data_IF_094484101989
#
_entry.id   IF_094484101989
#
_cell.length_a   1.000
_cell.length_b   1.000
_cell.length_c   1.000
_cell.angle_alpha   90.00
_cell.angle_beta   90.00
_cell.angle_gamma   90.00
#
_symmetry.space_group_name_H-M   'P 1'
#
loop_
_entity.id
_entity.type
_entity.pdbx_description
1 polymer ?
#
# COMPACT_ATOMS: atom_id res chain seq x y z
N UNK A 1 29.85 -16.01 -2.31
CA UNK A 1 28.68 -14.75 -1.51
C UNK A 1 30.34 -14.23 -0.97
N UNK A 2 30.84 -14.82 0.30
CA UNK A 2 31.41 -13.45 1.26
C UNK A 2 32.43 -13.00 0.72
N UNK A 3 33.37 -13.52 0.12
CA UNK A 3 34.35 -13.79 -0.32
C UNK A 3 34.29 -12.80 -1.71
N UNK A 4 33.59 -12.97 -2.08
CA UNK A 4 33.75 -12.29 -3.76
C UNK A 4 32.94 -10.58 -3.48
N UNK A 5 32.35 -10.54 -2.40
CA UNK A 5 31.67 -9.31 -2.00
C UNK A 5 32.88 -8.54 -1.20
N UNK A 6 33.60 -8.71 -0.19
CA UNK A 6 35.12 -8.40 0.21
C UNK A 6 35.74 -8.19 -0.95
N UNK A 7 36.04 -8.79 -1.89
CA UNK A 7 36.91 -8.68 -2.99
C UNK A 7 36.26 -7.44 -3.81
N UNK A 8 34.68 -7.25 -3.80
CA UNK A 8 34.16 -6.18 -4.74
C UNK A 8 34.55 -5.04 -3.55
N UNK A 9 34.16 -5.04 -2.23
CA UNK A 9 34.34 -3.73 -1.15
C UNK A 9 35.61 -3.57 -1.40
N UNK A 10 36.74 -4.13 -1.10
CA UNK A 10 38.15 -3.40 -1.49
C UNK A 10 38.76 -3.15 -2.46
N UNK A 11 37.94 -3.52 -3.34
CA UNK A 11 38.23 -2.27 -4.88
C UNK A 11 37.24 -1.20 -5.42
N UNK A 12 35.88 -1.62 -4.85
CA UNK A 12 35.02 -0.32 -5.29
C UNK A 12 34.68 0.70 -3.66
N UNK A 13 35.24 0.53 -2.56
CA UNK A 13 34.73 1.49 -1.58
C UNK A 13 35.68 1.78 -1.03
N UNK A 14 36.01 2.81 -1.05
CA UNK A 14 37.21 3.98 -0.53
C UNK A 14 37.53 3.38 0.80
N UNK A 15 38.68 3.53 1.57
CA UNK A 15 39.28 3.34 2.95
C UNK A 15 38.75 1.32 3.29
N UNK A 16 37.95 0.44 2.00
CA UNK A 16 37.75 -0.39 2.67
C UNK A 16 39.01 -1.46 2.78
N UNK A 17 39.47 -2.06 4.09
CA UNK A 17 40.05 -3.10 3.91
C UNK A 17 39.83 -4.32 3.99
N UNK A 18 38.55 -4.84 5.37
CA UNK A 18 38.27 -6.17 5.12
C UNK A 18 37.04 -5.94 4.88
N UNK A 19 36.06 -6.83 5.02
CA UNK A 19 34.50 -7.20 5.42
C UNK A 19 34.38 -7.77 6.63
N UNK A 20 33.83 -7.41 7.67
CA UNK A 20 33.95 -7.88 8.84
C UNK A 20 32.36 -8.63 9.13
N UNK A 21 31.38 -8.03 8.50
CA UNK A 21 30.24 -9.14 8.75
C UNK A 21 29.20 -8.34 7.63
N UNK A 22 28.24 -9.72 7.21
CA UNK A 22 27.02 -9.43 6.52
C UNK A 22 25.74 -10.10 6.93
N UNK A 23 25.35 -9.55 6.80
CA UNK A 23 23.72 -9.62 7.76
C UNK A 23 22.57 -9.37 7.12
N UNK A 24 22.14 -10.43 6.89
CA UNK A 24 20.51 -10.08 5.86
C UNK A 24 19.51 -9.89 6.99
N UNK A 25 18.67 -8.75 6.32
CA UNK A 25 18.03 -8.50 7.28
C UNK A 25 16.46 -8.89 7.51
N UNK A 26 15.46 -9.22 8.00
CA UNK A 26 14.46 -9.90 8.25
C UNK A 26 13.57 -8.79 7.84
N UNK A 27 13.26 -8.48 6.40
CA UNK A 27 12.84 -7.53 5.43
C UNK A 27 12.86 -6.86 4.18
N UNK A 28 12.15 -7.08 3.11
CA UNK A 28 11.71 -7.09 1.69
C UNK A 28 11.58 -8.40 1.02
N UNK A 29 10.23 -7.95 1.09
CA UNK A 29 9.45 -9.04 0.47
C UNK A 29 9.83 -9.38 -1.21
N UNK A 30 10.73 -8.17 -2.15
CA UNK A 30 10.98 -8.48 -3.35
C UNK A 30 12.44 -8.39 -3.16
N UNK A 31 13.35 -7.71 -2.64
CA UNK A 31 14.85 -7.72 -2.55
C UNK A 31 15.42 -8.27 -1.42
N UNK A 32 16.42 -8.69 -1.47
CA UNK A 32 17.67 -9.24 -0.25
C UNK A 32 17.98 -8.00 -0.29
N UNK A 33 18.12 -7.32 1.28
CA UNK A 33 19.06 -6.09 2.04
C UNK A 33 19.57 -6.83 2.89
N UNK A 34 21.23 -6.68 2.76
CA UNK A 34 21.86 -6.75 3.92
C UNK A 34 22.75 -5.45 4.67
N UNK A 35 22.81 -5.61 6.22
CA UNK A 35 23.61 -4.72 6.81
C UNK A 35 25.18 -5.70 6.51
N UNK A 36 26.01 -4.51 6.05
CA UNK A 36 27.39 -4.98 5.88
C UNK A 36 28.05 -4.06 7.02
N UNK A 37 29.16 -4.43 7.79
CA UNK A 37 30.00 -3.66 8.37
C UNK A 37 31.48 -4.42 7.83
N UNK A 38 32.42 -2.89 7.43
CA UNK A 38 33.40 -2.96 7.15
C UNK A 38 34.75 -2.15 8.06
N UNK A 39 35.73 -3.18 7.95
CA UNK A 39 36.83 -2.31 8.59
C UNK A 39 37.55 -1.16 7.45
N UNK A 40 38.16 -0.19 7.74
CA UNK A 40 39.00 0.61 7.30
C UNK A 40 39.93 1.00 7.33
N UNK A 41 40.75 1.96 6.72
CA UNK A 41 42.69 1.66 6.81
C UNK A 41 42.79 2.45 8.05
N UNK A 42 41.53 2.94 8.97
CA UNK A 42 42.37 4.26 10.17
C UNK A 42 41.77 3.18 11.11
N UNK A 43 41.82 2.02 10.72
CA UNK A 43 40.91 1.07 12.01
C UNK A 43 39.52 0.61 12.69
N UNK A 44 39.07 1.70 12.31
CA UNK A 44 37.58 1.96 12.58
C UNK A 44 36.49 1.03 11.67
N UNK A 45 35.19 0.88 11.89
CA UNK A 45 34.55 -0.33 11.75
C UNK A 45 33.19 1.09 10.83
N UNK A 46 32.80 1.08 9.47
CA UNK A 46 31.67 1.73 9.08
C UNK A 46 30.62 0.71 8.69
N UNK A 47 29.43 0.88 8.30
CA UNK A 47 28.13 0.47 8.35
C UNK A 47 27.87 1.13 6.62
N UNK A 48 27.65 -0.52 5.92
CA UNK A 48 27.02 -0.46 4.35
C UNK A 48 25.58 -0.95 4.21
N UNK A 49 24.94 -0.67 3.27
CA UNK A 49 23.81 -1.76 2.84
C UNK A 49 24.34 -2.28 1.58
N UNK A 50 23.80 -3.42 1.44
CA UNK A 50 23.81 -4.04 0.08
C UNK A 50 22.48 -4.46 0.25
N UNK A 51 21.03 -3.78 -1.31
CA UNK A 51 20.63 -4.10 -1.95
C UNK A 51 20.44 -5.38 -3.17
N UNK A 52 19.84 -6.06 -3.61
CA UNK A 52 20.28 -7.22 -4.23
C UNK A 52 18.74 -7.93 -4.83
N UNK A 53 19.06 -8.78 -5.92
CA UNK A 53 17.94 -9.54 -6.17
C UNK A 53 18.19 -11.00 -5.45
N UNK A 54 16.83 -11.52 -5.24
CA UNK A 54 16.59 -12.56 -4.74
C UNK A 54 17.67 -14.20 -5.73
N UNK A 55 18.25 -14.82 -4.63
CA UNK A 55 19.44 -15.42 -5.25
C UNK A 55 20.48 -15.08 -6.08
N UNK A 56 20.16 -13.30 -6.57
CA UNK A 56 21.38 -13.15 -7.56
C UNK A 56 20.66 -13.28 -8.55
N UNK A 57 19.86 -13.56 -9.39
CA UNK A 57 19.34 -13.19 -10.52
C UNK A 57 17.91 -12.38 -10.31
N UNK A 58 17.85 -11.77 -11.50
CA UNK A 58 16.78 -10.96 -11.64
C UNK A 58 15.46 -12.04 -12.27
N UNK A 59 14.63 -12.77 -11.62
CA UNK A 59 13.53 -13.83 -12.31
C UNK A 59 12.50 -12.94 -12.39
N UNK A 60 13.17 -12.80 -14.06
CA UNK A 60 12.11 -12.58 -15.04
C UNK A 60 10.85 -11.36 -14.83
N UNK A 61 11.24 -10.41 -13.63
CA UNK A 61 10.05 -9.93 -12.80
C UNK A 61 9.27 -8.71 -14.62
N UNK A 62 8.16 -8.58 -14.18
CA UNK A 62 6.97 -8.15 -14.97
C UNK A 62 7.75 -6.79 -16.10
N UNK A 63 7.50 -6.40 -16.86
CA UNK A 63 8.37 -5.80 -17.90
C UNK A 63 8.23 -4.30 -17.60
N UNK A 64 7.46 -4.22 -16.73
CA UNK A 64 7.05 -2.69 -16.22
C UNK A 64 8.08 -2.13 -14.97
N UNK A 65 8.88 -3.36 -14.21
CA UNK A 65 9.60 -2.85 -12.99
C UNK A 65 11.44 -2.68 -13.92
N UNK A 66 11.69 -0.99 -13.59
CA UNK A 66 12.98 -0.30 -13.43
C UNK A 66 14.04 -1.28 -13.24
N UNK A 67 14.08 -2.02 -12.63
CA UNK A 67 15.39 -2.69 -12.36
C UNK A 67 15.99 -2.67 -11.49
N UNK A 68 17.13 -3.17 -10.53
CA UNK A 68 17.83 -2.62 -9.64
C UNK A 68 18.79 -1.29 -10.03
N UNK A 69 19.44 -1.51 -11.58
CA UNK A 69 20.48 -0.66 -12.38
C UNK A 69 19.73 0.28 -12.43
N UNK A 70 18.45 0.65 -12.53
CA UNK A 70 17.87 1.33 -12.66
C UNK A 70 17.01 2.03 -11.38
N UNK A 71 16.91 1.10 -10.28
CA UNK A 71 16.70 2.00 -8.97
C UNK A 71 18.01 2.59 -8.26
N UNK A 72 19.35 2.49 -8.63
CA UNK A 72 20.48 3.11 -8.48
C UNK A 72 20.31 4.11 -9.19
N UNK A 73 20.19 3.98 -9.91
CA UNK A 73 20.52 5.63 -10.63
C UNK A 73 19.11 6.65 -10.29
N UNK A 74 18.01 5.74 -9.97
CA UNK A 74 16.79 6.84 -9.57
C UNK A 74 17.46 7.41 -8.21
N UNK A 75 18.22 6.50 -7.00
CA UNK A 75 18.52 7.40 -6.40
C UNK A 75 19.58 8.01 -6.36
N UNK A 76 20.69 7.76 -7.25
CA UNK A 76 21.52 8.81 -7.66
C UNK A 76 21.04 10.37 -8.13
N UNK A 77 19.96 10.34 -9.05
CA UNK A 77 19.41 11.14 -9.57
C UNK A 77 18.91 12.04 -8.52
N UNK A 78 18.19 11.60 -7.36
CA UNK A 78 17.05 11.88 -6.58
C UNK A 78 18.14 13.06 -5.47
N UNK A 79 18.82 12.16 -5.13
CA UNK A 79 20.73 12.60 -4.62
C UNK A 79 20.55 13.96 -4.71
N UNK A 80 21.27 13.38 -6.21
CA UNK A 80 21.82 14.85 -6.89
C UNK A 80 20.49 16.39 -7.03
N UNK A 81 19.55 15.84 -7.20
CA UNK A 81 18.16 17.21 -6.88
C UNK A 81 18.08 17.70 -5.45
N UNK A 82 18.51 16.55 -4.41
CA UNK A 82 18.59 16.99 -2.91
C UNK A 82 17.65 16.80 -2.28
N UNK A 83 17.35 15.31 -3.05
CA UNK A 83 16.26 14.55 -2.00
C UNK A 83 16.99 13.74 -0.72
N UNK A 84 16.33 13.75 0.35
CA UNK A 84 17.01 12.64 1.16
C UNK A 84 16.96 11.56 0.52
N UNK A 85 18.54 10.98 0.30
CA UNK A 85 18.91 9.49 -0.14
C UNK A 85 20.37 9.12 -0.23
N UNK A 86 20.48 7.70 0.16
CA UNK A 86 21.55 7.08 0.95
C UNK A 86 22.79 7.35 -0.45
N UNK A 87 24.34 7.43 0.07
CA UNK A 87 24.95 7.55 -1.11
C UNK A 87 25.43 6.23 -1.93
N UNK A 88 24.53 6.03 -3.03
CA UNK A 88 24.74 4.87 -3.89
C UNK A 88 26.95 4.61 -4.13
N UNK A 89 27.06 3.58 -3.64
CA UNK A 89 28.87 3.79 -4.12
C UNK A 89 29.20 2.91 -5.51
N UNK A 90 28.49 1.91 -5.14
CA UNK A 90 28.85 0.70 -6.27
C UNK A 90 27.58 0.23 -6.64
N UNK A 91 26.79 0.04 -8.25
CA UNK A 91 26.30 -1.02 -8.90
C UNK A 91 27.15 -2.13 -9.31
N UNK A 92 26.42 -3.25 -8.63
CA UNK A 92 27.29 -4.76 -9.22
C UNK A 92 26.94 -5.20 -10.92
N UNK A 93 28.02 -5.23 -11.12
CA UNK A 93 28.44 -5.59 -12.59
C UNK A 93 28.60 -6.97 -12.98
N UNK A 94 28.85 -8.05 -13.55
CA UNK A 94 28.28 -9.05 -14.03
C UNK A 94 29.53 -9.96 -13.48
N UNK A 95 31.11 -8.81 -13.85
CA UNK A 95 32.72 -9.87 -13.52
C UNK A 95 32.31 -10.00 -11.80
N UNK A 96 31.58 -9.73 -11.24
CA UNK A 96 31.47 -9.37 -9.42
C UNK A 96 31.00 -10.89 -9.51
N UNK A 97 30.16 -11.46 -10.09
CA UNK A 97 29.62 -12.86 -9.24
C UNK A 97 28.65 -13.11 -8.20
N UNK A 98 28.31 -12.24 -7.87
CA UNK A 98 27.13 -11.67 -7.01
C UNK A 98 25.72 -11.28 -7.68
N UNK A 99 25.67 -11.46 -8.89
CA UNK A 99 24.64 -10.83 -9.89
C UNK A 99 23.74 -9.44 -9.68
N UNK A 100 23.13 -8.70 -9.75
CA UNK A 100 22.01 -7.80 -9.76
C UNK A 100 21.91 -7.19 -8.17
N UNK A 101 22.27 -5.82 -8.16
CA UNK A 101 22.72 -5.16 -7.30
C UNK A 101 23.68 -4.14 -6.75
N UNK A 102 23.29 -3.57 -5.77
CA UNK A 102 24.09 -1.84 -4.99
C UNK A 102 24.53 -1.84 -3.84
N UNK A 103 25.55 -1.36 -3.65
CA UNK A 103 26.23 -1.06 -1.81
C UNK A 103 25.95 0.55 -1.88
N UNK A 104 25.46 0.95 -0.67
CA UNK A 104 24.98 2.55 -0.48
C UNK A 104 25.24 2.35 0.89
N UNK A 105 25.73 3.84 1.47
CA UNK A 105 25.58 4.04 2.89
C UNK A 105 24.34 3.57 3.41
N UNK A 106 24.54 3.20 5.09
CA UNK A 106 24.11 2.87 5.71
C UNK A 106 23.34 4.01 6.20
N UNK A 107 22.35 3.88 6.37
CA UNK A 107 21.04 5.76 7.51
C UNK A 107 20.44 4.90 8.69
N UNK A 108 20.71 5.66 9.24
CA UNK A 108 19.70 5.13 10.69
C UNK A 108 18.57 6.38 10.75
N UNK A 109 17.54 5.59 11.20
CA UNK A 109 15.82 6.20 11.01
C UNK A 109 14.94 5.28 11.77
N UNK A 110 13.89 5.45 12.08
CA UNK A 110 12.44 4.20 11.94
C UNK A 110 11.67 4.91 10.52
N UNK A 111 11.57 3.41 9.93
CA UNK A 111 10.82 3.18 8.72
C UNK A 111 9.64 2.71 9.11
N UNK A 112 9.39 2.35 9.90
CA UNK A 112 8.11 1.35 10.36
C UNK A 112 6.84 2.47 10.58
N UNK A 113 5.94 2.27 9.56
CA UNK A 113 5.21 3.94 10.05
C UNK A 113 4.27 3.78 11.33
N UNK A 114 3.54 2.74 11.76
CA UNK A 114 2.90 2.43 12.60
C UNK A 114 4.03 3.16 14.34
N UNK A 115 4.97 2.96 13.64
CA UNK A 115 6.54 3.90 14.83
C UNK A 115 6.40 5.02 14.95
N UNK A 116 6.30 5.49 14.02
CA UNK A 116 6.20 6.78 13.20
C UNK A 116 5.20 7.82 13.48
N UNK A 117 4.08 7.08 13.69
CA UNK A 117 3.00 8.40 14.04
C UNK A 117 2.80 7.91 15.43
N UNK A 118 3.55 7.26 16.93
CA UNK A 118 3.37 7.28 17.90
C UNK A 118 4.98 7.35 18.44
N UNK A 119 5.92 7.06 18.09
CA UNK A 119 7.29 7.12 18.79
C UNK A 119 6.88 8.73 19.42
N UNK A 120 7.53 8.66 20.78
CA UNK A 120 8.11 10.19 21.70
C UNK A 120 9.05 10.67 21.06
N UNK A 121 9.95 10.08 20.53
CA UNK A 121 11.53 10.28 19.72
C UNK A 121 11.14 10.99 19.15
N UNK A 122 10.55 11.07 17.88
CA UNK A 122 9.66 11.71 16.99
C UNK A 122 8.52 12.94 17.24
N UNK A 123 8.16 12.86 18.20
CA UNK A 123 6.77 14.09 18.93
C UNK A 123 7.32 15.74 17.96
N UNK A 124 8.85 15.92 18.01
CA UNK A 124 9.02 17.54 17.37
C UNK A 124 9.04 17.70 16.16
N UNK A 125 9.39 16.38 15.35
CA UNK A 125 9.61 16.44 13.87
C UNK A 125 7.83 15.96 13.36
N UNK A 126 7.21 15.63 14.01
CA UNK A 126 6.18 14.78 13.42
C UNK A 126 5.02 15.95 12.70
N UNK A 127 4.98 16.75 13.20
CA UNK A 127 3.97 17.89 12.67
C UNK A 127 4.63 18.65 11.37
N UNK A 128 6.04 18.55 11.15
CA UNK A 128 7.16 19.22 10.10
C UNK A 128 6.90 18.21 8.83
N UNK A 129 6.71 16.78 9.05
CA UNK A 129 6.88 15.75 7.78
C UNK A 129 6.11 16.38 6.79
N UNK A 130 4.77 16.58 7.26
CA UNK A 130 3.89 16.69 5.85
C UNK A 130 4.46 17.68 4.53
N UNK A 131 4.66 18.75 5.40
CA UNK A 131 5.39 19.57 4.79
C UNK A 131 6.61 19.48 4.24
N UNK A 132 7.73 18.83 4.88
CA UNK A 132 8.83 18.13 4.50
C UNK A 132 8.84 17.01 3.46
N UNK A 133 7.85 16.56 3.45
CA UNK A 133 7.16 15.36 2.18
C UNK A 133 6.55 15.95 0.64
N UNK A 134 6.26 17.05 1.16
CA UNK A 134 5.73 18.29 -0.26
C UNK A 134 7.16 18.50 -0.87
N UNK A 135 8.04 19.16 -0.07
CA UNK A 135 9.05 19.42 -0.75
C UNK A 135 10.02 18.53 -1.24
N UNK A 136 10.53 17.36 -1.18
CA UNK A 136 10.84 15.78 -1.00
C UNK A 136 9.95 15.96 -2.79
N UNK A 137 8.66 15.41 -2.88
CA UNK A 137 8.28 15.18 -4.11
C UNK A 137 8.27 15.98 -4.95
N UNK A 138 8.51 17.63 -4.41
CA UNK A 138 8.61 18.71 -5.49
C UNK A 138 9.92 18.32 -6.07
N UNK A 139 10.98 18.48 -5.56
CA UNK A 139 12.08 17.75 -6.01
C UNK A 139 12.35 16.87 -6.71
N UNK A 140 11.94 15.32 -6.31
CA UNK A 140 11.83 14.11 -7.31
C UNK A 140 11.16 14.83 -8.09
N UNK A 141 9.62 16.03 -8.77
CA UNK A 141 9.29 15.96 -9.91
C UNK A 141 9.77 17.02 -10.57
N UNK A 142 10.82 17.38 -10.13
CA UNK A 142 11.64 18.46 -11.03
C UNK A 142 13.00 17.99 -11.76
N UNK A 143 13.19 16.95 -11.59
CA UNK A 143 14.66 16.05 -11.81
C UNK A 143 14.20 15.92 -13.26
N UNK A 144 15.06 16.54 -14.09
CA UNK A 144 15.86 16.36 -15.51
C UNK A 144 15.54 14.74 -15.66
N UNK A 145 14.85 14.13 -16.65
CA UNK A 145 14.73 13.13 -16.89
C UNK A 145 15.80 12.50 -18.38
N UNK A 146 16.00 13.45 -18.91
CA UNK A 146 16.76 13.44 -20.54
C UNK A 146 18.33 13.31 -20.02
N UNK A 147 18.26 14.81 -18.84
CA UNK A 147 19.49 14.42 -18.60
C UNK A 147 20.56 13.35 -17.64
N UNK A 148 19.57 12.67 -16.67
CA UNK A 148 19.24 11.69 -15.97
C UNK A 148 19.79 10.33 -16.80
N UNK A 149 19.29 10.45 -18.12
CA UNK A 149 18.51 9.31 -18.79
C UNK A 149 17.92 8.64 -18.52
N UNK A 150 16.73 8.71 -17.33
CA UNK A 150 16.15 8.22 -16.78
C UNK A 150 14.40 7.92 -17.59
N UNK A 151 14.74 8.82 -18.75
CA UNK A 151 14.07 8.52 -19.79
C UNK A 151 14.07 7.29 -20.92
N UNK A 152 15.05 6.34 -20.65
CA UNK A 152 15.41 5.77 -21.51
C UNK A 152 15.61 3.96 -20.88
N UNK A 153 15.07 4.26 -19.49
CA UNK A 153 14.72 3.17 -18.70
C UNK A 153 13.63 2.94 -17.67
N UNK A 154 12.77 4.05 -17.83
CA UNK A 154 11.61 3.83 -16.78
C UNK A 154 10.57 3.88 -18.27
N UNK A 155 9.24 3.38 -17.75
CA UNK A 155 8.15 3.09 -18.77
C UNK A 155 7.40 4.32 -18.04
N UNK A 156 6.88 5.18 -19.50
CA UNK A 156 5.85 6.07 -19.23
C UNK A 156 4.12 5.55 -18.90
N UNK A 157 3.26 6.06 -18.24
CA UNK A 157 1.78 5.90 -18.14
C UNK A 157 1.25 7.04 -17.63
N UNK A 158 0.30 7.03 -18.38
CA UNK A 158 -0.94 7.90 -18.57
C UNK A 158 -1.82 7.56 -17.66
N UNK A 159 -2.52 8.54 -16.85
CA UNK A 159 -3.52 7.65 -16.13
C UNK A 159 -4.82 7.03 -16.75
N UNK A 160 -5.04 7.21 -17.51
CA UNK A 160 -6.10 6.17 -18.04
C UNK A 160 -5.37 5.36 -18.35
N UNK A 161 -4.40 4.50 -18.86
CA UNK A 161 -3.37 3.69 -19.05
C UNK A 161 -3.32 2.58 -17.79
N UNK A 162 -2.83 3.78 -16.62
CA UNK A 162 -2.70 3.50 -15.39
C UNK A 162 -3.85 2.43 -14.46
N UNK A 163 -5.19 3.31 -14.98
CA UNK A 163 -6.60 3.11 -14.69
C UNK A 163 -6.84 1.48 -15.23
N UNK A 164 -6.50 1.63 -16.53
CA UNK A 164 -7.26 -0.17 -17.38
C UNK A 164 -6.14 -0.80 -16.71
N UNK A 165 -5.01 -0.51 -17.25
CA UNK A 165 -4.11 -1.49 -16.65
C UNK A 165 -4.24 -2.51 -15.34
N UNK A 166 -4.63 -1.58 -14.01
CA UNK A 166 -5.28 -2.01 -12.88
C UNK A 166 -6.14 -2.69 -12.76
N UNK A 167 -7.37 -2.08 -13.48
CA UNK A 167 -8.82 -2.70 -13.72
C UNK A 167 -8.83 -4.38 -14.27
N UNK A 168 -8.30 -4.20 -15.67
CA UNK A 168 -7.59 -5.28 -16.28
C UNK A 168 -7.21 -6.25 -15.24
N UNK A 169 -5.73 -6.20 -14.45
CA UNK A 169 -5.78 -7.16 -13.64
C UNK A 169 -6.49 -7.71 -12.35
N UNK A 170 -7.99 -6.88 -12.26
CA UNK A 170 -8.70 -7.22 -11.39
C UNK A 170 -9.71 -7.65 -12.17
N UNK A 171 -10.28 -8.01 -12.84
CA UNK A 171 -10.76 -8.74 -14.05
C UNK A 171 -10.49 -9.93 -14.37
N UNK A 172 -8.74 -10.07 -14.41
CA UNK A 172 -8.53 -11.56 -14.49
C UNK A 172 -8.35 -12.52 -13.33
N UNK A 173 -9.02 -11.62 -12.16
CA UNK A 173 -9.02 -12.63 -11.27
C UNK A 173 -10.50 -13.49 -11.02
N UNK A 174 -11.51 -12.91 -12.04
CA UNK A 174 -12.59 -13.90 -12.19
C UNK A 174 -13.63 -13.70 -10.99
N UNK A 175 -14.01 -12.36 -9.92
CA UNK A 175 -14.36 -12.35 -8.99
C UNK A 175 -15.78 -11.34 -8.85
N UNK A 176 -16.42 -10.98 -8.80
CA UNK A 176 -17.26 -9.91 -8.72
C UNK A 176 -17.32 -9.19 -7.39
N UNK A 177 -16.89 -7.68 -7.48
CA UNK A 177 -16.87 -6.87 -6.29
C UNK A 177 -17.38 -5.57 -7.21
N UNK A 178 -18.46 -5.06 -7.10
CA UNK A 178 -18.90 -4.10 -7.54
C UNK A 178 -18.72 -2.49 -7.28
N UNK A 179 -18.44 -2.28 -5.79
CA UNK A 179 -17.52 -1.04 -5.74
C UNK A 179 -16.06 -0.95 -6.63
N UNK A 180 -15.64 -1.83 -7.22
CA UNK A 180 -13.88 -1.91 -7.65
C UNK A 180 -14.26 -1.57 -9.43
N UNK A 181 -15.74 -1.87 -9.68
CA UNK A 181 -16.09 -1.72 -11.03
C UNK A 181 -17.17 -0.37 -11.36
N UNK A 182 -17.81 0.03 -9.77
CA UNK A 182 -17.68 2.01 -9.50
C UNK A 182 -16.53 2.36 -9.57
N UNK A 183 -15.47 2.14 -9.15
CA UNK A 183 -14.43 3.30 -8.81
C UNK A 183 -13.62 2.69 -10.01
N UNK A 184 -13.22 1.78 -11.12
CA UNK A 184 -12.66 1.93 -12.24
C UNK A 184 -13.49 2.73 -13.21
N UNK A 185 -15.04 2.54 -13.05
CA UNK A 185 -15.40 3.66 -13.75
C UNK A 185 -15.67 5.29 -13.37
N UNK A 186 -15.77 5.04 -12.59
CA UNK A 186 -16.03 6.65 -11.77
C UNK A 186 -14.14 7.18 -11.92
N UNK A 187 -12.76 6.27 -11.92
CA UNK A 187 -11.86 6.80 -12.28
C UNK A 187 -11.83 7.74 -13.95
N UNK A 188 -12.75 6.76 -14.33
CA UNK A 188 -12.23 7.09 -16.21
C UNK A 188 -13.28 8.30 -16.65
N UNK A 189 -13.94 8.22 -16.09
CA UNK A 189 -14.94 9.54 -16.16
C UNK A 189 -14.55 11.11 -15.53
N UNK A 190 -13.74 10.51 -14.75
CA UNK A 190 -12.81 11.57 -14.17
C UNK A 190 -11.40 11.82 -14.11
N UNK A 191 -10.82 11.71 -15.25
CA UNK A 191 -9.47 11.53 -15.56
C UNK A 191 -8.85 13.57 -15.45
N UNK A 192 -8.04 13.47 -14.88
CA UNK A 192 -7.27 14.13 -14.75
C UNK A 192 -6.48 15.10 -16.08
N UNK A 193 -6.69 16.38 -16.36
CA UNK A 193 -5.70 17.17 -17.38
C UNK A 193 -4.55 16.94 -17.30
N UNK A 194 -3.64 16.61 -17.55
CA UNK A 194 -2.07 16.06 -17.25
C UNK A 194 -1.18 16.84 -17.90
N UNK A 195 -0.49 17.66 -17.47
CA UNK A 195 0.28 19.12 -17.66
C UNK A 195 1.49 18.56 -18.24
N UNK A 196 2.73 18.73 -17.40
CA UNK A 196 3.63 17.97 -17.84
C UNK A 196 4.24 17.04 -16.86
N UNK A 197 4.67 15.67 -17.79
CA UNK A 197 4.79 14.36 -17.21
C UNK A 197 6.01 14.68 -16.44
N UNK A 198 6.82 13.90 -14.95
CA UNK A 198 7.79 14.17 -13.90
C UNK A 198 7.98 12.41 -13.93
N UNK A 199 9.07 12.45 -13.01
CA UNK A 199 9.22 11.26 -12.40
C UNK A 199 8.23 11.25 -10.84
N UNK A 200 7.53 9.62 -11.15
CA UNK A 200 6.72 9.35 -10.21
C UNK A 200 7.37 8.67 -9.39
N UNK A 201 7.61 8.54 -8.01
CA UNK A 201 7.52 7.41 -7.23
C UNK A 201 7.20 6.24 -7.15
N UNK A 202 5.83 6.22 -7.36
CA UNK A 202 4.97 5.77 -7.17
C UNK A 202 4.00 4.83 -5.80
N UNK A 203 4.99 4.82 -4.70
CA UNK A 203 5.04 3.84 -3.59
C UNK A 203 5.60 4.85 -2.78
N UNK A 204 5.60 6.47 -2.97
CA UNK A 204 5.85 7.43 -1.54
C UNK A 204 4.60 7.36 -0.34
N UNK A 205 5.45 6.67 0.32
CA UNK A 205 4.43 6.70 1.74
C UNK A 205 5.24 6.41 3.45
N UNK A 206 4.02 6.71 4.28
CA UNK A 206 4.85 6.68 5.81
C UNK A 206 6.10 5.29 5.79
N UNK A 207 5.57 4.37 5.08
CA UNK A 207 5.81 2.87 5.56
C UNK A 207 7.56 3.03 4.58
N UNK A 208 7.68 3.70 3.57
CA UNK A 208 8.73 3.72 2.68
C UNK A 208 10.02 5.26 3.11
N UNK A 209 9.73 5.60 4.18
CA UNK A 209 10.28 6.79 4.44
C UNK A 209 11.10 6.46 5.62
N UNK A 210 12.42 7.14 5.77
CA UNK A 210 12.92 6.74 6.56
C UNK A 210 12.99 8.04 7.89
N UNK A 211 12.86 8.27 8.60
CA UNK A 211 12.52 9.70 9.59
C UNK A 211 13.70 9.15 10.73
N UNK A 212 14.21 10.68 11.29
CA UNK A 212 15.27 10.57 12.23
C UNK A 212 14.41 12.08 12.96
N UNK A 213 14.93 12.03 14.05
CA UNK A 213 14.49 12.86 14.85
C UNK A 213 15.09 14.63 14.46
N UNK A 214 15.65 15.09 13.16
CA UNK A 214 16.18 15.78 12.32
C UNK A 214 15.33 15.61 11.22
N UNK A 215 14.17 14.95 10.80
CA UNK A 215 13.54 14.78 9.60
C UNK A 215 13.47 13.79 8.65
N UNK A 216 13.10 13.56 7.37
CA UNK A 216 13.45 12.86 6.33
C UNK A 216 14.61 12.33 5.72
N UNK A 217 15.42 11.08 6.75
CA UNK A 217 16.99 10.81 6.04
C UNK A 217 16.55 9.96 4.62
N UNK A 218 15.50 9.13 4.67
CA UNK A 218 16.01 8.69 2.86
C UNK A 218 14.16 8.59 2.27
N UNK A 219 13.97 8.66 1.25
CA UNK A 219 13.12 7.57 0.39
C UNK A 219 13.75 6.41 0.11
N UNK A 220 12.41 5.39 0.74
CA UNK A 220 13.16 4.30 0.26
C UNK A 220 12.19 3.80 -0.84
N UNK A 221 12.36 2.14 -1.31
CA UNK A 221 11.78 1.57 -2.30
C UNK A 221 11.17 2.30 -3.89
N UNK A 222 11.90 2.55 -4.82
CA UNK A 222 12.37 2.74 -5.87
C UNK A 222 11.50 2.16 -7.06
N UNK A 223 10.97 0.86 -6.43
CA UNK A 223 11.09 -0.46 -7.76
C UNK A 223 9.96 0.07 -8.33
N UNK A 224 8.41 0.78 -8.20
CA UNK A 224 7.76 0.96 -8.85
C UNK A 224 7.42 1.70 -9.84
N UNK A 225 8.86 3.04 -9.62
CA UNK A 225 8.88 4.31 -10.10
C UNK A 225 9.22 4.47 -11.59
N UNK A 226 7.65 5.27 -12.21
CA UNK A 226 7.39 5.28 -13.71
C UNK A 226 7.55 7.13 -14.06
N UNK A 227 7.35 7.29 -15.33
CA UNK A 227 7.29 8.70 -15.50
C UNK A 227 5.77 8.56 -16.23
N UNK A 228 4.81 9.74 -15.29
CA UNK A 228 3.63 10.11 -15.54
C UNK A 228 3.03 11.30 -14.62
N UNK A 229 2.16 11.67 -14.25
CA UNK A 229 1.67 12.33 -13.47
C UNK A 229 2.17 12.71 -11.81
N UNK A 230 2.92 13.47 -11.54
CA UNK A 230 3.12 14.18 -10.39
C UNK A 230 2.78 13.79 -9.16
N UNK A 231 0.95 14.23 -8.95
CA UNK A 231 0.01 14.05 -8.33
C UNK A 231 -0.13 12.90 -7.76
N UNK A 232 0.17 11.60 -8.15
CA UNK A 232 -0.35 10.35 -7.96
C UNK A 232 0.65 10.39 -6.63
N UNK A 233 1.91 10.78 -6.49
CA UNK A 233 2.70 10.84 -5.41
C UNK A 233 1.93 11.50 -3.82
N UNK A 234 1.64 12.87 -4.39
CA UNK A 234 0.49 13.38 -3.75
C UNK A 234 -0.45 12.53 -2.87
N UNK A 235 -1.43 11.86 -4.04
CA UNK A 235 -2.29 11.39 -3.53
C UNK A 235 -2.54 9.80 -3.12
N UNK A 236 -1.28 9.22 -3.42
CA UNK A 236 -0.41 8.33 -2.67
C UNK A 236 -0.57 8.22 -0.88
N UNK A 237 0.42 8.99 -0.65
CA UNK A 237 0.90 8.99 0.75
C UNK A 237 -0.55 9.37 1.21
N UNK A 238 -1.62 9.96 0.93
CA UNK A 238 -2.64 10.59 1.55
C UNK A 238 -3.63 9.38 1.88
N UNK A 239 -2.99 8.35 0.76
CA UNK A 239 -4.56 7.11 1.25
C UNK A 239 -4.20 6.54 2.47
N UNK A 240 -6.33 6.37 3.08
CA UNK A 240 -5.70 5.91 4.59
C UNK A 240 -5.91 4.72 4.95
N UNK A 241 -5.12 3.75 4.07
CA UNK A 241 -4.02 2.64 4.19
C UNK A 241 -2.49 2.93 5.43
N UNK A 242 -2.36 4.10 4.79
CA UNK A 242 -0.71 4.70 5.29
C UNK A 242 -0.80 5.59 6.17
N UNK A 243 -1.88 5.43 6.64
CA UNK A 243 -2.39 6.62 8.25
C UNK A 243 -2.16 6.04 9.27
N UNK A 244 -2.38 4.49 9.14
CA UNK A 244 -1.87 3.39 10.30
C UNK A 244 -2.95 3.73 11.73
N UNK A 245 -4.04 3.98 11.19
CA UNK A 245 -5.41 4.28 12.25
C UNK A 245 -5.40 5.69 12.64
N UNK A 246 -4.52 6.87 12.12
CA UNK A 246 -5.26 8.21 12.74
C UNK A 246 -5.91 8.88 11.31
N UNK A 247 -7.25 8.96 11.70
CA UNK A 247 -8.00 9.80 10.71
C UNK A 247 -7.73 10.89 10.38
N UNK A 248 -7.60 11.63 11.62
CA UNK A 248 -7.52 12.87 11.85
C UNK A 248 -6.17 14.04 10.97
N UNK A 249 -5.41 13.17 10.30
CA UNK A 249 -4.19 13.00 9.56
C UNK A 249 -4.04 12.26 8.30
N UNK A 250 -4.25 13.46 7.34
CA UNK A 250 -4.25 12.72 6.31
C UNK A 250 -2.84 12.02 5.48
N UNK A 251 -2.04 13.03 5.78
CA UNK A 251 -0.42 12.56 4.92
C UNK A 251 -0.22 11.71 6.05
N UNK A 252 -0.13 10.41 5.69
CA UNK A 252 1.02 9.30 6.17
C UNK A 252 0.58 9.31 7.60
N UNK A 253 -0.31 9.91 8.31
CA UNK A 253 -0.88 9.95 9.59
C UNK A 253 -0.62 10.54 10.17
N UNK A 254 0.79 11.78 9.92
CA UNK A 254 0.99 12.67 10.72
C UNK A 254 1.09 14.06 10.30
N UNK A 255 0.31 14.45 9.01
CA UNK A 255 -0.12 16.17 8.82
C UNK A 255 -1.15 16.46 7.52
N UNK A 256 -1.55 17.38 7.75
CA UNK A 256 -2.32 17.77 6.23
C UNK A 256 -2.40 17.65 5.16
N UNK A 257 -3.54 18.00 4.44
CA UNK A 257 -3.46 18.23 3.06
C UNK A 257 -2.74 19.45 2.90
N UNK A 258 -2.83 20.80 3.61
CA UNK A 258 -2.47 22.03 3.69
C UNK A 258 -1.35 21.88 4.03
N UNK A 259 -0.24 21.26 4.28
CA UNK A 259 1.13 21.42 4.83
C UNK A 259 1.62 20.65 3.80
N UNK A 260 1.09 19.50 3.02
CA UNK A 260 1.68 18.96 2.21
C UNK A 260 1.85 19.54 1.13
N UNK A 261 0.55 20.35 0.49
CA UNK A 261 0.32 20.84 -1.03
C UNK A 261 1.24 22.62 -0.36
N UNK A 262 1.70 23.04 0.79
CA UNK A 262 1.96 24.90 1.09
C UNK A 262 4.01 24.02 0.93
N UNK A 263 4.17 22.84 1.55
CA UNK A 263 5.73 22.51 1.22
C UNK A 263 5.72 22.21 -0.41
N UNK A 264 4.45 21.34 -0.93
CA UNK A 264 5.10 21.31 -2.92
C UNK A 264 5.45 22.31 -2.73
N UNK A 265 4.64 23.25 -3.05
CA UNK A 265 4.26 24.87 -3.48
C UNK A 265 5.34 25.65 -3.59
N UNK A 266 6.01 25.49 -2.20
CA UNK A 266 7.87 26.23 -2.00
C UNK A 266 8.53 25.91 -2.50
N UNK A 267 8.79 24.86 -3.06
CA UNK A 267 10.04 24.42 -3.85
C UNK A 267 9.77 24.48 -5.21
N UNK A 268 8.28 23.66 -5.87
CA UNK A 268 7.92 23.72 -7.15
C UNK A 268 7.49 25.05 -8.01
N UNK A 269 6.94 25.94 -7.07
CA UNK A 269 6.04 27.34 -7.31
C UNK A 269 5.07 26.82 -8.32
N UNK A 270 4.87 25.79 -8.32
CA UNK A 270 3.09 25.53 -8.67
C UNK A 270 2.36 25.05 -7.68
N UNK A 271 1.07 25.50 -8.01
CA UNK A 271 -0.43 25.66 -7.27
C UNK A 271 -0.45 24.07 -7.39
N UNK A 272 -0.71 23.20 -6.40
CA UNK A 272 -1.49 21.96 -6.04
C UNK A 272 -3.08 22.15 -6.46
N UNK A 273 -3.51 21.54 -7.32
CA UNK A 273 -5.00 21.06 -7.63
C UNK A 273 -5.05 20.11 -6.83
N UNK A 274 -6.41 20.30 -5.83
CA UNK A 274 -6.84 19.16 -4.75
C UNK A 274 -7.56 18.27 -5.42
N UNK A 275 -8.59 18.94 -6.41
CA UNK A 275 -9.47 17.72 -7.12
C UNK A 275 -8.72 16.68 -7.64
N UNK A 276 -7.25 16.91 -8.17
CA UNK A 276 -6.58 16.22 -9.22
C UNK A 276 -5.71 15.01 -7.88
N UNK A 277 -5.24 15.53 -6.71
CA UNK A 277 -4.99 14.62 -5.55
C UNK A 277 -5.64 13.85 -5.27
N UNK A 278 -6.99 14.19 -5.01
CA UNK A 278 -8.25 13.29 -4.67
C UNK A 278 -8.73 12.64 -5.26
N UNK A 279 -8.48 12.84 -7.09
CA UNK A 279 -8.39 11.62 -8.50
C UNK A 279 -7.41 10.47 -7.73
N UNK A 280 -6.23 10.78 -7.43
CA UNK A 280 -5.26 10.36 -7.07
C UNK A 280 -5.19 9.12 -6.15
N UNK A 281 -5.70 10.03 -4.92
CA UNK A 281 -5.91 9.11 -3.47
C UNK A 281 -6.87 7.67 -3.89
N UNK A 282 -8.07 8.33 -4.78
CA UNK A 282 -9.46 7.20 -4.92
C UNK A 282 -8.49 6.09 -5.55
N UNK A 283 -7.35 5.98 -6.60
CA UNK A 283 -7.63 5.73 -7.48
C UNK A 283 -6.22 4.82 -6.55
N UNK A 284 -5.42 5.78 -5.46
CA UNK A 284 -4.13 4.94 -5.12
C UNK A 284 -5.43 3.47 -3.59
N UNK A 285 -6.30 4.20 -3.24
CA UNK A 285 -7.40 3.05 -2.43
C UNK A 285 -8.01 1.91 -3.48
N UNK A 286 -8.21 2.45 -4.89
CA UNK A 286 -8.87 1.49 -5.59
C UNK A 286 -7.44 0.06 -6.36
N UNK A 287 -6.20 0.71 -5.97
CA UNK A 287 -5.28 -0.28 -6.66
C UNK A 287 -4.90 -1.12 -5.76
N UNK A 288 -4.41 -0.25 -4.44
CA UNK A 288 -4.46 -1.49 -2.95
C UNK A 288 -5.34 -2.35 -3.11
N UNK A 289 -6.80 -1.99 -3.30
CA UNK A 289 -8.01 -3.26 -2.89
C UNK A 289 -7.31 -4.40 -3.55
N UNK A 290 -7.05 -4.16 -5.17
CA UNK A 290 -6.94 -4.95 -6.38
C UNK A 290 -5.54 -5.90 -5.87
N UNK A 291 -4.41 -5.08 -5.10
CA UNK A 291 -3.32 -5.42 -4.53
C UNK A 291 -3.61 -6.62 -3.96
N UNK A 292 -4.27 -6.60 -2.87
CA UNK A 292 -4.77 -7.43 -1.76
C UNK A 292 -5.44 -8.50 -2.44
N UNK A 293 -6.38 -7.94 -3.66
CA UNK A 293 -7.18 -9.34 -3.77
C UNK A 293 -6.08 -10.46 -4.48
N UNK A 294 -5.05 -9.98 -5.24
CA UNK A 294 -3.79 -10.23 -6.09
C UNK A 294 -3.38 -11.34 -4.87
N UNK A 295 -3.40 -10.95 -3.16
CA UNK A 295 -2.49 -11.86 -2.20
C UNK A 295 -3.86 -13.21 -2.23
N UNK A 296 -4.45 -12.97 -2.11
CA UNK A 296 -5.50 -14.20 -2.40
C UNK A 296 -5.77 -14.86 -3.60
N UNK A 297 -5.52 -14.60 -4.83
CA UNK A 297 -4.97 -14.92 -6.01
C UNK A 297 -3.73 -15.62 -6.41
N UNK A 298 -2.62 -15.50 -5.97
CA UNK A 298 -1.52 -16.11 -5.54
C UNK A 298 -1.84 -17.18 -4.41
N UNK A 299 -2.33 -17.24 -3.06
CA UNK A 299 -2.60 -18.16 -2.40
C UNK A 299 -3.19 -19.12 -3.17
N UNK A 300 -4.13 -19.26 -4.21
CA UNK A 300 -4.77 -20.01 -4.85
C UNK A 300 -3.97 -20.69 -6.24
N UNK A 301 -2.92 -20.33 -6.58
CA UNK A 301 -2.68 -20.30 -7.87
C UNK A 301 -0.86 -20.49 -7.93
N UNK A 302 -0.35 -19.48 -6.93
CA UNK A 302 1.13 -18.92 -6.79
C UNK A 302 1.61 -20.46 -5.88
N UNK A 303 2.83 -20.43 -5.62
CA UNK A 303 3.88 -21.54 -5.07
C UNK A 303 3.85 -21.62 -3.70
N UNK A 304 3.53 -20.12 -3.18
CA UNK A 304 3.28 -19.58 -1.62
C UNK A 304 1.97 -19.71 -1.54
N UNK A 305 1.69 -20.46 -0.59
CA UNK A 305 0.22 -20.76 0.20
C UNK A 305 0.45 -20.35 1.51
N UNK A 306 1.20 -19.32 1.82
CA UNK A 306 1.49 -18.63 3.48
C UNK A 306 -0.07 -18.38 3.90
N UNK A 307 -0.11 -18.56 5.59
CA UNK A 307 -1.89 -18.25 5.77
C UNK A 307 -2.39 -16.46 6.05
N UNK A 308 -0.74 -15.61 5.72
CA UNK A 308 -0.71 -14.12 5.75
C UNK A 308 -1.84 -13.52 4.72
N UNK A 309 -1.15 -14.45 3.20
CA UNK A 309 -2.14 -14.12 1.93
C UNK A 309 -3.54 -13.79 1.61
N UNK A 310 -4.32 -14.56 2.23
CA UNK A 310 -5.53 -14.90 2.56
C UNK A 310 -6.15 -13.41 2.94
N UNK A 311 -5.61 -13.42 4.34
CA UNK A 311 -5.73 -12.50 5.37
C UNK A 311 -5.83 -11.22 5.22
N UNK A 312 -4.54 -10.83 4.22
CA UNK A 312 -3.98 -9.68 3.25
C UNK A 312 -5.24 -9.50 2.11
N UNK A 313 -5.91 -10.50 1.71
CA UNK A 313 -6.54 -10.53 0.73
C UNK A 313 -8.48 -9.83 0.86
N UNK A 314 -8.30 -10.06 2.68
CA UNK A 314 -9.35 -9.46 3.37
C UNK A 314 -9.53 -8.16 2.92
N UNK A 315 -8.37 -7.51 3.25
CA UNK A 315 -8.08 -6.10 3.58
C UNK A 315 -8.67 -5.52 2.43
N UNK A 316 -9.21 -6.04 0.87
CA UNK A 316 -9.32 -5.09 0.21
C UNK A 316 -10.89 -4.70 0.20
N UNK A 317 -11.25 -4.99 1.22
CA UNK A 317 -12.50 -4.68 1.96
C UNK A 317 -12.58 -2.96 2.83
N UNK A 318 -10.85 -2.96 3.33
CA UNK A 318 -10.54 -1.68 4.17
C UNK A 318 -10.47 -0.62 2.76
N UNK A 319 -9.82 -1.05 1.14
CA UNK A 319 -9.51 -0.24 0.45
C UNK A 319 -10.67 0.26 -0.25
N UNK A 320 -11.70 -1.20 -0.39
CA UNK A 320 -13.36 -0.71 -0.36
C UNK A 320 -14.07 0.17 -0.02
N UNK A 321 -13.58 0.63 1.51
CA UNK A 321 -14.55 0.95 2.20
C UNK A 321 -14.10 3.13 2.14
N UNK A 322 -12.27 2.75 1.61
CA UNK A 322 -12.07 4.30 1.54
C UNK A 322 -12.83 5.04 0.42
N UNK A 323 -12.53 3.95 -1.04
CA UNK A 323 -13.34 4.75 -2.08
C UNK A 323 -14.63 4.94 -1.93
N UNK A 324 -15.58 4.00 -1.07
CA UNK A 324 -16.96 4.65 -0.46
C UNK A 324 -17.23 6.07 0.00
N UNK A 325 -16.17 6.12 1.01
CA UNK A 325 -16.26 7.19 1.70
C UNK A 325 -15.71 8.87 1.05
N UNK A 326 -14.84 8.40 -0.07
CA UNK A 326 -14.59 9.80 -0.89
C UNK A 326 -15.25 10.09 -1.88
N UNK A 327 -15.66 8.73 -2.69
CA UNK A 327 -17.06 8.82 -4.08
C UNK A 327 -18.48 8.99 -3.25
N UNK A 328 -19.33 8.24 -2.45
CA UNK A 328 -20.38 8.11 -1.78
C UNK A 328 -20.77 8.19 -0.37
N UNK A 329 -20.21 9.08 -0.04
CA UNK A 329 -20.53 9.32 1.65
C UNK A 329 -22.09 9.37 2.03
N UNK A 330 -22.47 9.03 2.71
CA UNK A 330 -23.56 8.75 3.40
C UNK A 330 -24.27 8.12 4.93
N UNK A 331 -25.39 7.50 4.96
CA UNK A 331 -25.58 6.67 5.83
C UNK A 331 -25.43 5.43 5.93
N UNK A 332 -25.12 4.11 6.89
CA UNK A 332 -25.18 2.83 6.87
C UNK A 332 -25.79 2.74 8.16
N UNK A 333 -26.74 1.27 7.67
CA UNK A 333 -27.30 0.63 8.77
C UNK A 333 -26.39 -0.90 8.80
N UNK A 334 -25.93 -1.00 10.12
CA UNK A 334 -25.45 -2.52 9.76
C UNK A 334 -26.34 -3.35 10.46
N UNK A 335 -25.78 -4.57 10.29
CA UNK A 335 -26.44 -6.03 10.04
C UNK A 335 -25.95 -6.35 11.58
N UNK A 336 -26.92 -6.70 12.47
CA UNK A 336 -27.17 -7.26 13.51
C UNK A 336 -26.77 -8.41 13.63
N UNK A 337 -26.16 -8.78 14.60
CA UNK A 337 -26.17 -10.29 15.20
C UNK A 337 -27.40 -10.83 15.40
N UNK A 338 -28.36 -12.02 14.15
CA UNK A 338 -29.58 -13.06 15.07
C UNK A 338 -29.71 -12.97 16.36
N UNK A 339 -30.23 -13.19 16.77
CA UNK A 339 -30.78 -13.75 18.47
C UNK A 339 -30.61 -15.53 18.43
N UNK A 340 -29.26 -15.27 18.91
CA UNK A 340 -28.75 -17.21 18.63
C UNK A 340 -29.60 -18.32 20.02
N UNK A 341 -30.43 -18.82 19.46
CA UNK A 341 -30.93 -20.09 19.83
C UNK A 341 -30.21 -21.34 19.30
N UNK A 342 -29.25 -21.47 20.14
CA UNK A 342 -28.73 -23.36 19.26
C UNK A 342 -28.27 -24.44 20.39
N UNK A 343 -29.06 -25.04 20.38
CA UNK A 343 -28.66 -26.20 21.37
C UNK A 343 -27.54 -27.14 21.36
N UNK A 344 -26.99 -27.07 20.46
CA UNK A 344 -26.25 -27.69 19.66
C UNK A 344 -24.47 -27.82 20.58
N UNK A 345 -24.16 -28.70 21.45
CA UNK A 345 -22.87 -28.86 21.99
C UNK A 345 -21.77 -29.82 21.27
N UNK A 346 -20.45 -29.67 21.16
CA UNK A 346 -20.07 -28.48 20.87
C UNK A 346 -20.49 -27.46 19.51
N UNK A 347 -20.83 -25.97 19.87
CA UNK A 347 -20.59 -25.21 18.78
C UNK A 347 -19.78 -25.42 17.82
N UNK A 348 -19.74 -24.80 16.73
CA UNK A 348 -18.88 -24.71 15.36
C UNK A 348 -17.89 -23.54 15.55
N UNK A 349 -18.30 -22.56 16.64
CA UNK A 349 -17.68 -20.80 17.25
C UNK A 349 -16.70 -21.75 18.37
N UNK A 350 -17.60 -22.10 19.12
CA UNK A 350 -16.85 -22.53 20.00
C UNK A 350 -15.56 -23.17 19.49
N UNK A 351 -15.43 -24.25 18.67
CA UNK A 351 -14.31 -24.70 18.33
C UNK A 351 -13.06 -23.71 18.18
N UNK A 352 -13.82 -22.86 17.18
CA UNK A 352 -12.96 -21.33 16.19
C UNK A 352 -12.23 -20.65 17.46
N UNK A 353 -13.10 -20.51 18.63
CA UNK A 353 -13.00 -19.56 19.31
C UNK A 353 -11.43 -20.20 20.29
N UNK A 354 -11.68 -21.49 20.72
CA UNK A 354 -10.90 -22.41 21.44
C UNK A 354 -9.59 -22.18 20.64
N UNK A 355 -8.82 -22.55 19.25
CA UNK A 355 -8.34 -22.41 18.53
C UNK A 355 -7.82 -21.24 18.58
N UNK A 356 -8.24 -20.03 18.58
CA UNK A 356 -7.89 -18.39 18.41
C UNK A 356 -7.02 -18.10 19.80
N UNK A 357 -7.95 -18.40 21.09
CA UNK A 357 -7.61 -18.03 22.34
C UNK A 357 -6.20 -18.94 22.17
N UNK A 358 -6.46 -20.00 22.05
CA UNK A 358 -4.95 -20.80 22.51
C UNK A 358 -3.77 -20.22 21.20
N UNK A 359 -4.09 -19.81 20.23
CA UNK A 359 -2.92 -19.19 19.27
C UNK A 359 -2.94 -17.80 19.68
N UNK A 360 -3.40 -16.73 20.46
CA UNK A 360 -3.13 -15.55 20.64
C UNK A 360 -2.53 -15.10 22.22
N UNK A 361 -2.82 -16.28 23.21
CA UNK A 361 -2.38 -16.47 24.29
C UNK A 361 -1.14 -17.53 24.38
N UNK A 362 -1.62 -18.76 24.14
CA UNK A 362 -0.48 -19.65 24.56
C UNK A 362 0.90 -19.39 23.45
N UNK A 363 0.41 -19.69 21.89
CA UNK A 363 1.42 -19.85 20.89
C UNK A 363 1.96 -18.06 20.96
N UNK A 364 1.19 -17.03 21.52
CA UNK A 364 1.73 -15.66 21.13
C UNK A 364 3.12 -15.52 22.19
N UNK A 365 2.84 -16.29 23.60
CA UNK A 365 2.96 -16.19 25.00
C UNK A 365 4.42 -16.93 24.46
N UNK A 366 4.36 -17.93 23.95
CA UNK A 366 5.61 -19.12 23.83
C UNK A 366 6.79 -18.87 22.63
N UNK A 367 6.55 -17.76 21.93
CA UNK A 367 7.30 -17.44 20.75
C UNK A 367 7.25 -16.21 20.36
N UNK A 368 8.54 -16.57 19.48
CA UNK A 368 8.79 -14.67 19.16
C UNK A 368 9.24 -14.53 17.70
N UNK A 369 9.23 -13.27 16.97
CA UNK A 369 9.32 -13.25 15.71
C UNK A 369 8.82 -13.44 14.87
N UNK A 370 9.15 -14.21 13.50
CA UNK A 370 8.41 -14.98 12.24
C UNK A 370 6.97 -15.39 13.10
N UNK A 371 7.14 -16.70 14.03
CA UNK A 371 6.01 -17.57 14.06
C UNK A 371 5.18 -16.98 15.18
N UNK A 372 5.60 -15.74 16.33
CA UNK A 372 4.59 -15.34 16.96
C UNK A 372 3.61 -14.48 15.95
N UNK A 373 4.19 -13.96 14.83
CA UNK A 373 3.49 -12.76 14.07
C UNK A 373 3.33 -13.92 13.03
N UNK A 374 2.65 -15.15 12.62
CA UNK A 374 2.10 -15.60 11.95
C UNK A 374 0.82 -15.97 12.86
N UNK A 375 1.13 -16.90 14.17
CA UNK A 375 -0.03 -16.77 15.14
C UNK A 375 -0.69 -16.04 15.71
N UNK A 376 -0.40 -14.72 15.02
CA UNK A 376 -1.00 -13.35 15.45
C UNK A 376 -2.25 -13.55 14.22
N UNK A 377 -1.43 -13.39 12.93
CA UNK A 377 -2.13 -13.43 11.56
C UNK A 377 -3.18 -14.62 11.32
N UNK A 378 -3.18 -15.73 12.00
CA UNK A 378 -4.06 -16.83 12.11
C UNK A 378 -5.20 -16.67 13.35
N UNK A 379 -4.98 -16.30 13.98
CA UNK A 379 -5.82 -15.80 14.97
C UNK A 379 -6.90 -14.47 14.75
N UNK A 380 -5.78 -13.59 13.71
CA UNK A 380 -7.10 -12.39 13.51
C UNK A 380 -8.00 -13.53 12.24
N UNK A 381 -7.28 -14.39 11.20
CA UNK A 381 -7.99 -14.83 10.16
C UNK A 381 -9.29 -15.78 10.76
N UNK A 382 -8.88 -16.36 12.36
CA UNK A 382 -10.42 -17.18 12.85
C UNK A 382 -11.44 -16.07 13.48
N UNK A 383 -10.94 -14.79 13.76
CA UNK A 383 -11.77 -13.59 14.20
C UNK A 383 -12.71 -13.20 13.16
N UNK A 384 -12.06 -13.18 11.65
CA UNK A 384 -12.76 -13.05 10.52
C UNK A 384 -14.05 -13.90 10.68
N UNK A 385 -13.36 -15.29 10.35
CA UNK A 385 -14.36 -16.47 10.00
C UNK A 385 -15.58 -16.44 11.35
N UNK A 386 -15.21 -16.08 12.41
CA UNK A 386 -15.69 -16.43 13.17
C UNK A 386 -17.12 -14.92 13.33
N UNK A 387 -17.07 -13.74 13.05
CA UNK A 387 -17.86 -12.68 12.36
C UNK A 387 -18.34 -13.00 11.35
N UNK A 388 -17.72 -13.33 10.40
CA UNK A 388 -19.03 -13.89 9.30
C UNK A 388 -19.90 -15.26 9.55
N UNK A 389 -19.61 -15.80 10.33
CA UNK A 389 -20.44 -16.69 11.02
C UNK A 389 -21.63 -16.03 11.62
N UNK A 390 -21.32 -14.74 12.27
CA UNK A 390 -22.57 -13.95 13.00
C UNK A 390 -23.56 -13.47 12.05
N UNK A 391 -22.75 -12.76 11.19
CA UNK A 391 -22.97 -11.14 10.56
C UNK A 391 -23.41 -11.57 9.08
N UNK A 392 -22.54 -12.92 8.33
CA UNK A 392 -22.45 -12.74 7.04
C UNK A 392 -23.67 -13.16 6.38
N UNK A 393 -24.40 -14.43 7.08
CA UNK A 393 -25.94 -14.42 6.53
C UNK A 393 -26.63 -13.70 6.44
N UNK A 394 -26.93 -12.74 7.58
CA UNK A 394 -27.59 -11.52 7.49
C UNK A 394 -27.24 -10.35 6.33
N UNK A 395 -26.32 -10.28 6.40
CA UNK A 395 -25.24 -9.03 5.35
C UNK A 395 -25.86 -9.86 3.62
N UNK A 396 -25.26 -10.94 3.49
CA UNK A 396 -25.50 -11.32 1.97
C UNK A 396 -26.96 -11.40 1.76
N UNK A 397 -28.01 -11.88 3.06
CA UNK A 397 -29.25 -12.06 2.73
C UNK A 397 -29.78 -10.36 2.42
N UNK A 398 -29.09 -9.28 2.88
CA UNK A 398 -29.87 -7.88 2.60
C UNK A 398 -29.28 -7.15 1.86
N UNK A 399 -27.58 -7.76 1.05
CA UNK A 399 -27.18 -7.38 -0.01
C UNK A 399 -28.25 -8.02 -1.52
N UNK A 400 -28.46 -9.08 -1.31
CA UNK A 400 -29.12 -10.11 -2.39
C UNK A 400 -31.11 -9.34 -2.46
N UNK A 401 -31.55 -8.64 -1.16
CA UNK A 401 -32.79 -8.01 -0.88
C UNK A 401 -32.62 -6.75 -2.30
N UNK A 402 -31.37 -6.14 -1.63
CA UNK A 402 -31.33 -4.60 -2.38
C UNK A 402 -30.84 -5.01 -4.05
N UNK A 403 -30.52 -5.72 -4.66
CA UNK A 403 -29.91 -6.43 -5.93
C UNK A 403 -31.22 -6.66 -6.30
N UNK A 404 -32.13 -7.22 -5.89
CA UNK A 404 -33.15 -8.00 -6.53
C UNK A 404 -34.11 -6.78 -6.74
N UNK A 405 -34.54 -5.96 -6.07
CA UNK A 405 -34.85 -4.38 -6.08
C UNK A 405 -34.18 -3.06 -6.42
N UNK A 406 -32.57 -3.40 -6.67
CA UNK A 406 -32.38 -2.52 -8.09
C UNK A 406 -32.60 -3.07 -9.33
N UNK A 407 -32.50 -4.87 -9.71
CA UNK A 407 -32.87 -4.95 -10.91
C UNK A 407 -34.32 -5.49 -11.29
N UNK A 408 -35.54 -5.47 -10.23
CA UNK A 408 -36.58 -6.05 -10.24
C UNK A 408 -36.48 -7.41 -10.78
N UNK A 409 -35.89 -8.29 -10.01
CA UNK A 409 -35.37 -9.41 -10.45
C UNK A 409 -36.10 -10.91 -8.83
N UNK A 410 -35.68 -11.91 -8.79
CA UNK A 410 -35.68 -12.52 -7.91
C UNK A 410 -34.68 -13.79 -8.65
N UNK A 411 -33.34 -13.56 -8.31
CA UNK A 411 -31.97 -14.13 -8.76
C UNK A 411 -30.80 -14.88 -7.62
N UNK A 412 -30.12 -15.59 -7.73
CA UNK A 412 -29.10 -15.80 -6.92
C UNK A 412 -28.33 -14.38 -6.31
N UNK A 413 -27.71 -14.68 -5.37
CA UNK A 413 -26.87 -13.16 -5.00
C UNK A 413 -25.71 -13.09 -6.13
N UNK A 414 -25.08 -14.35 -6.59
CA UNK A 414 -23.69 -14.22 -7.31
C UNK A 414 -24.29 -14.04 -8.69
N UNK A 415 -25.19 -14.45 -8.97
CA UNK A 415 -25.94 -13.61 -10.57
C UNK A 415 -26.07 -12.37 -10.61
N UNK A 416 -26.81 -11.55 -9.71
CA UNK A 416 -26.84 -10.18 -9.30
C UNK A 416 -25.91 -9.47 -9.33
N UNK A 417 -24.97 -10.15 -8.69
CA UNK A 417 -23.56 -9.45 -8.24
C UNK A 417 -22.60 -9.17 -9.88
N UNK A 418 -22.62 -10.30 -10.29
CA UNK A 418 -22.16 -10.14 -11.48
C UNK A 418 -23.11 -9.38 -12.74
N UNK A 419 -24.22 -9.80 -12.63
CA UNK A 419 -25.06 -8.54 -13.26
C UNK A 419 -24.92 -7.01 -13.21
N UNK A 420 -24.73 -6.67 -11.81
CA UNK A 420 -23.78 -5.45 -11.47
C UNK A 420 -22.71 -4.96 -12.18
N UNK A 421 -22.05 -6.12 -11.68
CA UNK A 421 -20.65 -5.59 -12.88
C UNK A 421 -20.54 -6.02 -14.03
N UNK A 422 -21.05 -6.45 -14.76
CA UNK A 422 -21.21 -6.18 -16.17
C UNK A 422 -21.76 -5.40 -16.55
N UNK A 423 -22.45 -4.47 -15.64
CA UNK A 423 -23.50 -3.51 -16.61
C UNK A 423 -23.02 -2.36 -16.40
N UNK A 424 -21.75 -1.98 -15.09
CA UNK A 424 -20.91 -1.32 -14.59
C UNK A 424 -19.47 -1.41 -15.72
N UNK A 425 -19.26 -2.42 -16.24
CA UNK A 425 -18.32 -2.41 -17.28
C UNK A 425 -18.54 -1.81 -18.47
N UNK A 426 -19.82 -2.63 -18.89
CA UNK A 426 -20.53 -2.26 -20.34
C UNK A 426 -21.23 -0.36 -20.24
N UNK A 427 -21.14 -0.20 -19.47
CA UNK A 427 -21.94 1.22 -19.04
C UNK A 427 -23.53 1.18 -19.38
N UNK A 428 -24.29 0.37 -19.08
CA UNK A 428 -25.22 -0.01 -19.07
C UNK A 428 -26.01 0.45 -17.93
N UNK A 429 -25.29 0.12 -16.95
CA UNK A 429 -25.51 1.00 -15.14
C UNK A 429 -25.08 2.33 -15.38
N UNK A 430 -25.82 3.45 -15.22
CA UNK A 430 -24.94 4.75 -14.81
C UNK A 430 -24.56 4.70 -13.30
N UNK A 431 -23.80 5.54 -13.17
CA UNK A 431 -23.16 5.78 -11.76
C UNK A 431 -23.43 6.31 -11.12
N UNK A 432 -25.17 7.40 -11.28
CA UNK A 432 -26.30 7.94 -10.76
C UNK A 432 -27.17 7.35 -10.68
N UNK A 433 -27.09 5.78 -11.09
CA UNK A 433 -28.49 5.37 -10.81
C UNK A 433 -28.94 4.92 -9.30
N UNK A 434 -30.66 5.79 -9.23
CA UNK A 434 -30.88 5.44 -8.66
C UNK A 434 -31.31 4.07 -7.48
N UNK A 435 -30.59 4.23 -6.31
CA UNK A 435 -30.15 3.62 -5.04
C UNK A 435 -29.09 2.67 -5.01
N UNK A 436 -28.62 2.94 -6.43
CA UNK A 436 -26.88 2.12 -6.53
C UNK A 436 -25.83 2.22 -5.28
N UNK A 437 -25.85 3.70 -5.37
CA UNK A 437 -24.99 4.39 -4.12
C UNK A 437 -25.13 3.64 -3.14
N UNK A 438 -26.50 4.04 -2.54
CA UNK A 438 -27.07 3.38 -1.61
C UNK A 438 -26.45 1.68 -1.57
N UNK A 439 -26.87 1.42 -1.93
CA UNK A 439 -26.48 -0.31 -2.22
C UNK A 439 -25.08 -0.50 -1.63
N UNK A 440 -24.11 -0.14 -3.03
CA UNK A 440 -22.80 -0.13 -2.82
C UNK A 440 -22.16 0.18 -1.00
N UNK A 441 -22.61 1.20 -0.96
CA UNK A 441 -22.26 1.79 0.53
C UNK A 441 -22.85 0.32 1.64
N UNK A 442 -24.13 0.36 1.56
CA UNK A 442 -24.42 -0.24 2.80
C UNK A 442 -23.39 -1.69 2.28
N UNK A 443 -23.57 -2.41 1.63
CA UNK A 443 -22.49 -3.67 0.92
C UNK A 443 -21.05 -3.30 1.61
N UNK A 444 -20.58 -2.63 1.20
CA UNK A 444 -19.29 -2.40 1.99
C UNK A 444 -19.26 -2.40 3.10
N UNK A 445 -19.54 -1.34 3.56
CA UNK A 445 -19.38 -0.93 5.05
C UNK A 445 -19.94 -2.10 5.76
N UNK A 446 -20.78 -3.19 5.65
CA UNK A 446 -20.39 -4.03 6.17
C UNK A 446 -19.91 -5.42 6.14
N UNK A 447 -19.30 -4.95 5.37
CA UNK A 447 -18.24 -6.63 5.07
C UNK A 447 -17.50 -5.97 5.59
N UNK A 448 -16.57 -4.32 5.80
CA UNK A 448 -15.97 -3.99 6.39
C UNK A 448 -15.72 -4.35 7.97
N UNK A 449 -17.33 -4.27 8.41
CA UNK A 449 -17.45 -4.52 9.80
C UNK A 449 -17.22 -6.06 9.96
N UNK A 450 -17.03 -6.87 8.93
CA UNK A 450 -16.84 -8.23 9.25
C UNK A 450 -15.21 -8.66 8.87
N UNK A 451 -14.42 -7.77 7.70
CA UNK A 451 -13.40 -8.11 7.55
C UNK A 451 -12.22 -7.54 8.83
N UNK A 452 -12.20 -5.89 9.06
CA UNK A 452 -11.47 -5.41 9.61
C UNK A 452 -12.49 -3.87 10.62
N UNK A 453 -13.01 -4.77 11.34
CA UNK A 453 -13.80 -3.73 12.48
C UNK A 453 -13.18 -2.27 12.97
N UNK A 454 -11.87 -2.88 13.17
CA UNK A 454 -10.79 -1.62 13.69
C UNK A 454 -10.43 -0.55 12.37
N UNK A 455 -10.70 -1.14 11.30
CA UNK A 455 -10.00 -0.11 10.69
C UNK A 455 -10.37 1.60 10.28
N UNK A 456 -9.89 2.46 10.30
CA UNK A 456 -10.36 3.58 10.44
C UNK A 456 -11.38 4.41 9.00
N UNK A 457 -11.07 3.41 8.10
CA UNK A 457 -12.19 4.12 7.08
C UNK A 457 -13.91 3.20 7.76
N UNK A 458 -13.67 2.50 8.36
CA UNK A 458 -14.86 2.01 8.72
C UNK A 458 -15.81 2.78 9.71
N UNK A 459 -14.79 3.42 10.68
CA UNK A 459 -15.42 4.21 11.64
C UNK A 459 -15.94 6.04 11.07
N UNK A 460 -15.08 6.18 10.09
CA UNK A 460 -14.97 7.26 8.99
C UNK A 460 -16.94 6.79 8.45
N UNK A 461 -16.80 5.86 7.79
CA UNK A 461 -18.11 5.27 7.39
C UNK A 461 -19.25 5.66 8.04
N UNK A 462 -19.17 5.09 9.51
CA UNK A 462 -19.75 5.52 10.71
C UNK A 462 -20.71 6.57 11.14
N UNK A 463 -19.35 7.36 10.78
CA UNK A 463 -19.45 9.30 11.22
C UNK A 463 -20.80 9.84 11.08
N UNK A 464 -20.64 9.36 9.14
CA UNK A 464 -21.71 10.13 8.27
C UNK A 464 -23.56 9.53 8.69
N UNK A 465 -23.04 8.64 9.95
CA UNK A 465 -24.69 8.57 10.44
C UNK A 465 -24.85 9.50 11.41
N UNK A 466 -23.86 10.72 12.25
CA UNK A 466 -24.13 11.56 13.47
C UNK A 466 -23.94 12.76 12.95
N UNK A 467 -23.38 12.78 11.27
CA UNK A 467 -23.09 14.00 10.66
C UNK A 467 -24.56 14.90 10.03
N UNK A 468 -25.21 15.78 11.12
CA UNK A 468 -25.72 16.82 10.14
C UNK A 468 -24.32 18.22 9.37
N UNK A 469 -24.90 18.84 8.76
CA UNK A 469 -24.04 19.63 7.84
C UNK A 469 -22.34 19.55 7.47
N UNK A 470 -22.73 18.74 6.24
CA UNK A 470 -21.25 19.02 4.94
C UNK A 470 -20.20 19.83 5.73
N UNK A 471 -19.27 19.16 5.94
CA UNK A 471 -17.71 20.11 5.58
C UNK A 471 -16.93 19.47 4.20
N UNK A 472 -17.23 19.52 2.64
CA UNK A 472 -17.09 20.04 1.32
C UNK A 472 -17.40 20.26 0.96
N UNK A 473 -17.19 21.84 0.96
CA UNK A 473 -17.22 22.51 -0.42
C UNK A 473 -15.60 23.11 -1.05
#
# INVERSE_FOLDING_TARGET
MQAELEAVLKREIPRCQALISAERLSGGASQETYRLTIRESDGGDRLLALRRAPGGHDEGRVSYYPGLAAEALLMQSAKAAGVPEPEVFYVLKDRDGLGNGFIMSWLEGEALGARIVRSPDLAEIRPKLAYECGQILARIHAIDLKATGLDQCLSRLSPEEYVHNTWDRYKAFNTPQPMIDYTGRWLLDHLPDVGAEALVHNDFRNGNLMISPKGVVAVLDWEVAHIGDPMRDLGWICTNSWRFGRTDLAVGGFGTYDDLFAGYQSVSGQVVDPQRVKFWEVFGSFWWAIGCLGMADHYRTGPDASVERPAIGRRSSECQVDCVNLLIPGPVELVSEPDSTNDEMPRKDELLISVRNFLHGDVMAETEGRTNFMARVAGNSLDIVLRDQALGPAHRHLERQRLNALFVADDSLENLRWRLVNGLRLGEMALDHPGLAHHLRQTVVNQIAIDQPKYSGFKTALGHNTSERSRFR
#
